data_IF_832724320740
#
_entry.id   IF_832724320740
#
_cell.length_a   1.000
_cell.length_b   1.000
_cell.length_c   1.000
_cell.angle_alpha   90.00
_cell.angle_beta   90.00
_cell.angle_gamma   90.00
#
_symmetry.space_group_name_H-M   'P 1'
#
loop_
_entity.id
_entity.type
_entity.pdbx_description
1 polymer ?
#
# COMPACT_ATOMS: atom_id res chain seq x y z
N UNK A 1 -20.63 -3.01 -0.69
CA UNK A 1 -20.04 -2.24 -2.16
C UNK A 1 -18.55 -1.85 -1.93
N UNK A 2 -17.19 -2.10 -2.93
CA UNK A 2 -15.94 -2.20 -2.57
C UNK A 2 -15.92 -0.60 -2.53
N UNK A 3 -14.93 0.20 -1.31
CA UNK A 3 -14.24 1.54 -1.59
C UNK A 3 -13.11 0.99 -2.23
N UNK A 4 -12.30 1.98 -2.95
CA UNK A 4 -10.95 2.27 -3.44
C UNK A 4 -10.42 3.07 -2.47
N UNK A 5 -9.01 2.10 -2.79
CA UNK A 5 -7.96 3.26 -2.05
C UNK A 5 -6.93 3.71 -2.86
N UNK A 6 -6.49 4.38 -2.81
CA UNK A 6 -4.94 4.72 -3.93
C UNK A 6 -3.83 4.73 -2.27
N UNK A 7 -3.08 3.59 -2.80
CA UNK A 7 -1.48 3.34 -2.13
C UNK A 7 -0.37 4.25 -2.96
N UNK A 8 0.23 4.84 -1.97
CA UNK A 8 1.47 5.19 -2.83
C UNK A 8 2.76 5.31 -1.70
N UNK A 9 3.79 4.52 -2.25
CA UNK A 9 4.82 4.60 -1.28
C UNK A 9 5.73 5.76 -1.48
N UNK A 10 5.95 6.31 -0.41
CA UNK A 10 6.54 7.49 0.30
C UNK A 10 7.68 6.84 1.21
N UNK A 11 8.03 6.15 1.50
CA UNK A 11 9.61 6.00 1.56
C UNK A 11 10.01 4.61 1.11
N UNK A 12 11.42 4.66 1.12
CA UNK A 12 12.39 3.75 0.60
C UNK A 12 12.16 2.28 1.51
N UNK A 13 12.22 1.58 0.47
CA UNK A 13 12.24 0.05 1.16
C UNK A 13 13.85 -0.37 1.26
N UNK A 14 14.20 0.14 1.33
CA UNK A 14 15.75 -0.18 1.45
C UNK A 14 15.81 0.08 3.15
N UNK A 15 16.72 -1.37 3.26
CA UNK A 15 16.48 -1.48 5.08
C UNK A 15 15.64 -1.18 5.60
N UNK A 16 14.11 -2.44 5.26
CA UNK A 16 13.18 -2.30 5.81
C UNK A 16 13.18 -4.10 6.05
N UNK A 17 12.39 -4.95 6.33
CA UNK A 17 12.29 -5.90 6.76
C UNK A 17 11.97 -7.37 5.71
N UNK A 18 12.48 -8.13 5.13
CA UNK A 18 12.33 -8.66 3.63
C UNK A 18 11.00 -8.90 3.55
N UNK A 19 9.91 -9.23 4.77
CA UNK A 19 8.03 -9.29 4.70
C UNK A 19 7.79 -7.94 4.54
N UNK A 20 8.45 -7.15 4.78
CA UNK A 20 7.67 -5.88 4.15
C UNK A 20 8.03 -5.05 3.40
N UNK A 21 8.83 -5.74 2.49
CA UNK A 21 9.77 -5.58 1.25
C UNK A 21 8.31 -6.13 0.02
N UNK A 22 8.10 -7.52 0.80
CA UNK A 22 7.93 -8.27 -0.10
C UNK A 22 6.02 -7.85 0.16
N UNK A 23 5.83 -7.45 1.01
CA UNK A 23 4.18 -6.98 0.90
C UNK A 23 4.15 -5.67 0.05
N UNK A 24 5.24 -4.43 0.20
CA UNK A 24 4.92 -3.19 -0.61
C UNK A 24 4.84 -3.72 -2.07
N UNK A 25 5.79 -5.16 -2.59
CA UNK A 25 6.04 -5.43 -3.97
C UNK A 25 4.46 -5.56 -3.70
N UNK A 26 3.76 -6.97 -3.58
CA UNK A 26 2.62 -7.66 -3.21
C UNK A 26 1.63 -6.60 -3.68
N UNK A 27 1.84 -5.14 -3.06
CA UNK A 27 0.56 -4.09 -3.50
C UNK A 27 0.95 -4.02 -4.69
N UNK A 28 2.28 -4.12 -5.52
CA UNK A 28 2.19 -3.21 -7.38
C UNK A 28 3.13 -2.36 -7.15
N UNK A 29 4.05 -1.35 -5.30
CA UNK A 29 4.41 -0.73 -5.71
C UNK A 29 6.09 -1.16 -5.95
N UNK A 30 6.71 -0.39 -6.38
CA UNK A 30 8.49 -0.55 -6.89
C UNK A 30 9.05 0.17 -5.82
N UNK A 31 8.90 1.50 -6.01
CA UNK A 31 9.86 2.71 -5.64
C UNK A 31 9.18 4.31 -5.19
N UNK A 32 9.65 4.81 -4.17
CA UNK A 32 8.87 5.83 -3.67
C UNK A 32 8.43 6.45 -5.31
N UNK A 33 7.54 7.31 -4.62
CA UNK A 33 6.65 7.76 -5.77
C UNK A 33 5.63 6.65 -6.42
N UNK A 34 5.81 5.75 -6.58
CA UNK A 34 4.87 4.49 -7.18
C UNK A 34 3.76 4.43 -6.47
N UNK A 35 2.38 4.60 -7.05
CA UNK A 35 1.32 4.55 -6.39
C UNK A 35 0.31 3.14 -7.24
N UNK A 36 -0.72 2.99 -6.58
CA UNK A 36 -1.84 1.87 -7.01
C UNK A 36 -2.63 1.89 -6.71
N UNK A 37 -3.99 1.63 -7.06
CA UNK A 37 -5.59 1.63 -6.61
C UNK A 37 -5.90 0.29 -6.55
N UNK A 38 -6.61 0.14 -5.15
CA UNK A 38 -6.19 -1.20 -4.78
C UNK A 38 -8.40 -1.22 -3.89
N UNK A 39 -9.03 -2.54 -3.82
CA UNK A 39 -9.98 -2.44 -3.00
C UNK A 39 -9.45 -2.27 -1.86
N UNK A 40 -10.42 -2.00 -1.10
CA UNK A 40 -10.13 -1.43 0.44
C UNK A 40 -10.91 -3.04 1.03
N UNK A 41 -10.28 -4.11 0.59
CA UNK A 41 -10.83 -5.40 1.32
C UNK A 41 -9.85 -5.83 2.31
N UNK A 42 -10.35 -6.94 3.59
CA UNK A 42 -9.73 -6.83 4.44
C UNK A 42 -8.36 -7.29 4.05
N UNK A 43 -8.06 -7.86 3.15
CA UNK A 43 -6.44 -8.33 2.72
C UNK A 43 -5.80 -7.51 2.42
N UNK A 44 -6.11 -6.49 1.87
CA UNK A 44 -5.60 -5.38 1.36
C UNK A 44 -5.01 -4.27 2.58
N UNK A 45 -6.05 -4.54 3.30
CA UNK A 45 -6.48 -3.54 4.71
C UNK A 45 -5.30 -4.50 5.75
N UNK A 46 -4.67 -5.13 5.79
CA UNK A 46 -4.27 -6.25 6.30
C UNK A 46 -2.62 -5.70 6.40
N UNK A 47 -2.42 -5.67 4.58
CA UNK A 47 -0.72 -5.63 4.16
C UNK A 47 -0.68 -4.19 4.35
N UNK A 48 -1.57 -3.11 4.08
CA UNK A 48 -1.48 -1.36 4.31
C UNK A 48 -0.82 -1.00 5.30
N UNK A 49 -1.44 -2.09 6.66
CA UNK A 49 -1.42 -1.82 8.02
C UNK A 49 0.05 -2.14 8.44
N UNK A 50 0.65 -3.52 7.87
CA UNK A 50 1.86 -4.20 8.34
C UNK A 50 2.74 -2.95 7.54
N UNK A 51 3.00 -2.15 6.80
CA UNK A 51 3.58 -1.33 6.01
C UNK A 51 3.23 0.23 5.36
N UNK A 52 2.37 0.66 7.04
CA UNK A 52 1.43 2.13 7.05
C UNK A 52 2.69 2.85 7.07
N UNK A 53 3.73 2.45 7.69
CA UNK A 53 5.08 3.29 7.70
C UNK A 53 5.66 3.71 6.89
N UNK A 54 5.05 3.08 5.36
CA UNK A 54 5.96 2.96 4.44
C UNK A 54 5.36 3.69 3.13
N UNK A 55 3.96 3.52 3.28
CA UNK A 55 3.04 4.26 2.33
C UNK A 55 1.97 5.23 2.85
N UNK A 56 1.65 5.85 2.13
CA UNK A 56 0.38 6.73 2.49
C UNK A 56 -0.67 6.16 1.64
N UNK A 57 -2.17 5.85 2.09
CA UNK A 57 -3.34 6.02 1.80
C UNK A 57 -4.33 6.94 1.51
N UNK A 58 -4.96 6.57 0.67
CA UNK A 58 -5.66 7.94 -0.01
C UNK A 58 -7.06 7.22 0.05
N UNK A 59 -8.07 7.61 0.27
CA UNK A 59 -9.64 6.70 -0.21
C UNK A 59 -10.01 7.91 -1.20
N UNK A 60 -10.59 6.53 -2.26
CA UNK A 60 -10.54 7.56 -3.81
C UNK A 60 -12.32 7.27 -3.90
N UNK A 61 -12.56 6.38 -3.04
CA UNK A 61 -14.39 6.00 -3.51
C UNK A 61 -15.30 7.12 -2.72
N UNK A 62 -15.75 7.88 -3.49
CA UNK A 62 -16.62 9.05 -2.56
C UNK A 62 -18.20 8.67 -2.27
N UNK A 63 -18.60 7.25 -2.73
CA UNK A 63 -20.06 6.59 -2.31
C UNK A 63 -19.96 5.66 -1.76
#
# INVERSE_FOLDING_TARGET
MAKKIRIRLIRSTIGVLPNQRATVRSLGLRKIGSSTEQEASPSILGMVKTVSHLVSVEELSGS
#
